data_IF_139183309730
#
_entry.id   IF_139183309730
#
_cell.length_a   1.000
_cell.length_b   1.000
_cell.length_c   1.000
_cell.angle_alpha   90.00
_cell.angle_beta   90.00
_cell.angle_gamma   90.00
#
_symmetry.space_group_name_H-M   'P 1'
#
loop_
_entity.id
_entity.type
_entity.pdbx_description
1 polymer ?
#
# COMPACT_ATOMS: atom_id res chain seq x y z
N UNK A 1 4.45 8.52 2.50
CA UNK A 1 4.55 6.94 2.31
C UNK A 1 4.36 6.37 1.28
N UNK A 2 5.08 5.55 0.56
CA UNK A 2 5.02 4.34 -0.34
C UNK A 2 4.67 2.66 0.62
N UNK A 3 3.72 2.61 1.41
CA UNK A 3 3.35 2.19 2.42
C UNK A 3 3.55 0.55 1.56
N UNK A 4 3.95 -0.10 2.32
CA UNK A 4 4.44 -2.26 1.69
C UNK A 4 2.98 -2.73 2.03
N UNK A 5 1.70 -2.53 1.25
CA UNK A 5 0.10 -2.96 1.70
C UNK A 5 0.29 -4.07 0.50
N UNK A 6 -1.71 -3.95 0.50
CA UNK A 6 -2.46 -4.17 -0.72
C UNK A 6 -3.19 -3.07 -0.65
N UNK A 7 -2.89 -2.64 -2.28
CA UNK A 7 -4.15 -1.22 -2.77
C UNK A 7 -5.62 -1.60 -2.64
N UNK A 8 -6.26 -1.04 -2.05
CA UNK A 8 -7.53 -0.98 -1.82
C UNK A 8 -8.46 0.45 -2.98
N UNK A 9 -9.86 0.55 -3.43
CA UNK A 9 -10.85 1.23 -3.67
C UNK A 9 -11.97 1.06 -2.78
N UNK A 10 -12.58 1.74 -2.01
CA UNK A 10 -13.88 1.95 -1.38
C UNK A 10 -14.53 3.11 -1.57
N UNK A 11 -15.78 2.19 -2.19
CA UNK A 11 -16.94 3.28 -2.74
C UNK A 11 -17.63 3.61 -1.11
N UNK A 12 -17.81 4.73 -1.38
CA UNK A 12 -19.30 5.22 -0.63
C UNK A 12 -20.23 5.88 -1.14
N UNK A 13 -21.70 5.46 -1.10
CA UNK A 13 -22.25 6.78 -1.11
C UNK A 13 -23.65 6.55 -0.44
N UNK A 14 -23.70 8.32 0.09
CA UNK A 14 -24.62 9.38 0.66
C UNK A 14 -23.76 9.49 2.53
N UNK A 15 -22.66 9.01 1.99
CA UNK A 15 -21.56 9.10 3.00
C UNK A 15 -21.62 7.12 4.15
N UNK A 16 -22.18 6.24 3.57
CA UNK A 16 -22.49 5.10 3.70
C UNK A 16 -21.28 4.34 2.79
N UNK A 17 -20.23 3.24 3.07
CA UNK A 17 -19.86 2.28 2.56
C UNK A 17 -20.59 1.14 1.84
N UNK A 18 -20.56 1.13 0.89
CA UNK A 18 -21.33 0.17 -0.10
C UNK A 18 -20.35 -1.28 -1.22
N UNK A 19 -18.99 -0.67 -1.21
CA UNK A 19 -18.15 -1.63 -2.15
C UNK A 19 -17.03 -1.39 -1.63
N UNK A 20 -15.96 -2.25 -1.32
CA UNK A 20 -14.58 -2.39 -1.25
C UNK A 20 -13.88 -3.47 -2.10
N UNK A 21 -13.34 -3.05 -3.05
CA UNK A 21 -12.04 -3.93 -4.03
C UNK A 21 -10.92 -3.61 -4.56
N UNK A 22 -9.88 -4.51 -4.23
CA UNK A 22 -8.75 -4.66 -4.61
C UNK A 22 -8.40 -4.09 -5.86
N UNK A 23 -6.80 -3.89 -6.46
CA UNK A 23 -6.78 -3.26 -7.64
C UNK A 23 -6.91 -3.97 -8.63
N UNK A 24 -6.43 -5.53 -8.41
CA UNK A 24 -6.41 -6.79 -9.42
C UNK A 24 -5.75 -6.14 -10.74
N UNK A 25 -6.25 -5.81 -11.54
CA UNK A 25 -5.40 -5.65 -12.86
C UNK A 25 -5.42 -4.49 -13.60
N UNK A 26 -5.81 -3.40 -12.48
CA UNK A 26 -6.26 -1.91 -12.39
C UNK A 26 -7.66 -1.78 -13.10
N UNK A 27 -8.08 -2.36 -13.86
CA UNK A 27 -9.91 -2.48 -14.63
C UNK A 27 -10.35 -3.37 -13.60
N UNK A 28 -10.18 -4.57 -13.35
CA UNK A 28 -11.54 -5.92 -12.94
C UNK A 28 -10.79 -5.92 -11.02
N UNK A 29 -10.86 -5.88 -10.04
CA UNK A 29 -10.28 -6.24 -8.27
C UNK A 29 -11.83 -7.50 -7.78
N UNK A 30 -10.93 -7.56 -7.06
CA UNK A 30 -11.57 -8.67 -6.37
C UNK A 30 -12.41 -8.17 -5.12
N UNK A 31 -13.59 -8.38 -4.94
CA UNK A 31 -14.80 -7.62 -4.05
C UNK A 31 -14.17 -8.17 -2.43
N UNK A 32 -14.14 -7.54 -2.04
CA UNK A 32 -13.45 -7.44 -0.36
C UNK A 32 -14.03 -6.62 0.64
N UNK A 33 -15.41 -5.64 0.45
CA UNK A 33 -15.74 -5.36 1.32
C UNK A 33 -16.72 -5.90 2.30
N UNK A 34 -16.93 -6.78 2.75
CA UNK A 34 -17.20 -7.45 4.06
C UNK A 34 -15.53 -7.39 5.06
N UNK A 35 -14.38 -7.85 4.13
CA UNK A 35 -13.64 -7.63 4.99
C UNK A 35 -12.59 -6.50 5.34
N UNK A 36 -12.65 -5.57 4.24
CA UNK A 36 -12.36 -4.23 4.61
C UNK A 36 -13.33 -3.40 5.64
N UNK A 37 -14.83 -3.67 5.51
CA UNK A 37 -15.67 -2.99 7.04
C UNK A 37 -15.27 -3.77 8.28
N UNK A 38 -14.58 -4.76 8.40
CA UNK A 38 -13.94 -5.27 9.72
C UNK A 38 -12.50 -4.06 10.12
N UNK A 39 -11.66 -3.71 9.43
CA UNK A 39 -10.62 -2.91 9.87
C UNK A 39 -11.02 -1.39 10.35
N UNK A 40 -10.85 -1.14 11.37
CA UNK A 40 -11.13 -0.05 12.39
C UNK A 40 -11.08 1.10 11.68
N UNK A 41 -10.10 1.53 11.20
CA UNK A 41 -9.24 2.65 10.54
C UNK A 41 -10.53 3.22 9.27
N UNK A 42 -11.13 1.80 8.71
CA UNK A 42 -11.85 2.47 7.74
C UNK A 42 -13.39 2.76 8.37
N UNK A 43 -13.89 3.88 8.27
CA UNK A 43 -15.22 4.30 8.64
C UNK A 43 -16.40 3.08 8.10
N UNK A 44 -17.73 2.96 8.19
CA UNK A 44 -18.31 2.40 7.95
C UNK A 44 -19.36 3.47 7.03
N UNK A 45 -19.43 4.81 7.79
CA UNK A 45 -20.20 5.94 7.52
C UNK A 45 -19.56 7.07 7.59
N UNK A 46 -19.00 8.18 6.99
CA UNK A 46 -18.13 8.78 6.36
C UNK A 46 -18.69 10.20 7.55
N UNK A 47 -18.12 11.01 7.90
CA UNK A 47 -18.82 12.96 8.22
C UNK A 47 -20.14 13.51 7.63
N UNK A 48 -20.82 13.97 7.83
CA UNK A 48 -21.76 14.82 7.41
C UNK A 48 -21.68 15.51 6.53
N UNK A 49 -20.28 15.71 5.44
CA UNK A 49 -19.78 16.69 4.39
C UNK A 49 -19.18 15.62 3.21
N UNK A 50 -20.38 14.33 3.83
CA UNK A 50 -19.76 13.37 2.74
C UNK A 50 -20.73 13.93 1.15
N UNK A 51 -20.31 13.69 0.22
CA UNK A 51 -20.58 13.56 -1.01
C UNK A 51 -21.47 12.52 -1.51
N UNK A 52 -22.43 12.94 -2.74
CA UNK A 52 -23.62 11.41 -2.83
C UNK A 52 -22.78 10.40 -3.32
N UNK A 53 -21.68 10.85 -4.51
CA UNK A 53 -20.62 9.00 -4.18
C UNK A 53 -19.02 9.80 -3.97
N UNK A 54 -18.09 9.32 -3.21
CA UNK A 54 -17.16 8.91 -3.25
C UNK A 54 -16.43 7.97 -3.32
N UNK A 55 -15.19 7.37 -4.39
CA UNK A 55 -14.69 6.56 -4.43
C UNK A 55 -12.76 7.00 -3.24
N UNK A 56 -12.63 6.53 -2.68
CA UNK A 56 -11.62 6.00 -1.93
C UNK A 56 -10.37 5.39 -2.24
N UNK A 57 -9.49 6.22 -2.32
CA UNK A 57 -7.93 5.00 -2.63
C UNK A 57 -7.17 5.41 -1.78
N UNK A 58 -6.48 3.49 -1.23
CA UNK A 58 -5.70 3.80 -0.08
C UNK A 58 -4.78 2.27 0.04
N UNK A 59 -4.21 2.59 0.51
CA UNK A 59 -3.26 1.03 1.32
C UNK A 59 -3.70 0.47 2.57
N UNK A 60 -4.30 -1.21 2.08
CA UNK A 60 -4.30 -1.88 3.85
C UNK A 60 -2.85 -2.21 4.24
N UNK A 61 -2.63 -2.32 5.52
CA UNK A 61 -1.08 -2.55 5.06
C UNK A 61 -1.37 -3.51 7.02
N UNK A 62 -0.51 -4.37 7.18
CA UNK A 62 -0.07 -4.81 8.61
C UNK A 62 0.68 -4.09 9.62
N UNK A 63 1.08 -3.50 10.65
CA UNK A 63 1.75 -2.69 11.42
C UNK A 63 2.56 -3.87 12.32
N UNK A 64 4.15 -3.68 12.22
CA UNK A 64 4.45 -4.03 12.62
C UNK A 64 4.81 -5.02 13.90
N UNK A 65 3.81 -4.63 14.60
CA UNK A 65 3.35 -4.59 16.26
C UNK A 65 2.42 -5.85 16.13
N UNK A 66 1.52 -5.53 15.40
CA UNK A 66 0.49 -6.86 14.84
C UNK A 66 0.85 -7.52 14.10
N UNK A 67 1.93 -7.85 13.06
CA UNK A 67 2.17 -8.24 12.39
C UNK A 67 3.14 -9.65 13.78
N UNK A 68 4.10 -9.07 14.57
CA UNK A 68 4.87 -10.05 15.60
C UNK A 68 4.11 -10.52 16.82
N UNK A 69 2.66 -9.54 16.80
CA UNK A 69 1.84 -10.41 17.63
C UNK A 69 1.23 -11.50 17.08
N UNK A 70 0.84 -11.27 15.70
CA UNK A 70 0.05 -12.52 15.23
C UNK A 70 1.36 -13.84 14.68
N UNK A 71 2.90 -13.53 14.96
CA UNK A 71 3.58 -14.47 14.30
C UNK A 71 3.98 -15.36 16.32
N UNK A 72 4.19 -14.86 17.19
CA UNK A 72 3.89 -14.91 18.38
C UNK A 72 2.69 -16.09 18.35
N UNK A 73 1.69 -15.55 18.47
CA UNK A 73 0.37 -16.73 18.53
C UNK A 73 0.31 -17.58 17.71
N UNK A 74 1.17 -17.91 16.27
CA UNK A 74 1.21 -18.68 16.09
C UNK A 74 2.44 -19.77 16.04
N UNK A 75 3.74 -19.01 16.73
CA UNK A 75 4.86 -20.05 17.22
C UNK A 75 3.67 -20.69 18.74
N UNK A 76 3.46 -20.23 19.66
CA UNK A 76 2.55 -20.91 20.48
C UNK A 76 1.64 -22.16 20.10
N UNK A 77 0.95 -21.75 19.03
CA UNK A 77 0.40 -22.81 18.55
C UNK A 77 1.25 -24.14 17.76
N UNK A 78 1.85 -23.97 17.68
CA UNK A 78 3.34 -24.41 16.78
C UNK A 78 3.05 -24.85 15.57
N UNK A 79 2.34 -23.15 14.75
CA UNK A 79 1.83 -22.97 13.35
C UNK A 79 2.97 -22.61 12.54
N UNK A 80 3.14 -22.77 11.42
CA UNK A 80 4.29 -21.95 10.75
C UNK A 80 4.21 -20.14 11.00
N UNK A 81 5.46 -19.81 10.71
CA UNK A 81 4.54 -18.28 11.46
C UNK A 81 5.03 -17.77 9.38
N UNK A 82 4.37 -16.39 9.56
CA UNK A 82 4.17 -15.93 7.76
C UNK A 82 6.11 -14.70 8.10
N UNK A 83 5.94 -14.64 6.45
CA UNK A 83 7.09 -14.23 6.15
C UNK A 83 7.33 -12.61 6.18
N UNK A 84 6.43 -11.72 6.08
CA UNK A 84 6.40 -10.72 5.85
C UNK A 84 4.97 -9.67 5.74
N UNK A 85 4.96 -8.39 6.46
CA UNK A 85 3.96 -8.17 6.57
C UNK A 85 3.19 -7.54 5.28
N UNK A 86 3.61 -7.52 4.11
CA UNK A 86 2.95 -7.34 2.89
C UNK A 86 2.08 -8.22 2.96
N UNK A 87 2.83 -9.64 2.79
CA UNK A 87 2.23 -10.87 2.21
C UNK A 87 0.94 -11.25 3.00
N UNK A 88 1.33 -10.84 4.13
CA UNK A 88 0.42 -11.53 5.48
C UNK A 88 -0.87 -10.45 5.48
N UNK A 89 -0.71 -9.13 4.91
CA UNK A 89 -1.16 -8.18 4.91
C UNK A 89 -2.89 -8.47 3.67
N UNK A 90 -2.18 -9.10 2.55
CA UNK A 90 -2.64 -9.35 1.65
C UNK A 90 -3.64 -10.69 1.69
N UNK A 91 -2.65 -11.74 2.36
CA UNK A 91 -3.55 -12.95 2.80
C UNK A 91 -4.50 -12.70 3.73
N UNK A 92 -4.57 -11.77 4.39
CA UNK A 92 -5.40 -11.56 5.40
C UNK A 92 -6.62 -10.54 5.15
N UNK A 93 -6.30 -9.63 4.31
CA UNK A 93 -7.51 -8.97 3.59
C UNK A 93 -8.23 -9.80 2.75
N UNK A 94 -7.93 -11.05 2.36
CA UNK A 94 -8.60 -12.03 0.62
C UNK A 94 -9.02 -13.23 1.61
N UNK A 95 -9.36 -12.92 2.71
CA UNK A 95 -9.98 -14.63 3.51
C UNK A 95 -12.03 -14.52 3.38
N UNK A 96 -11.71 -15.93 3.21
CA UNK A 96 -13.26 -16.32 3.22
C UNK A 96 -14.21 -15.90 3.89
N UNK A 97 -14.44 -15.85 5.09
CA UNK A 97 -14.71 -15.60 6.37
C UNK A 97 -13.88 -13.92 7.06
N UNK A 98 -14.46 -13.19 6.79
CA UNK A 98 -14.57 -11.60 7.23
C UNK A 98 -13.76 -11.52 9.24
N UNK A 99 -14.55 -12.62 9.85
CA UNK A 99 -13.73 -12.57 10.59
C UNK A 99 -12.49 -12.93 11.36
N UNK A 100 -12.19 -13.58 9.96
CA UNK A 100 -10.85 -14.38 9.89
C UNK A 100 -10.11 -12.68 9.82
N UNK A 101 -10.18 -11.88 9.23
CA UNK A 101 -9.98 -10.81 9.14
C UNK A 101 -9.78 -9.39 9.87
N UNK A 102 -11.06 -9.48 10.84
CA UNK A 102 -11.67 -8.74 11.61
C UNK A 102 -10.34 -9.45 13.50
N UNK A 103 -9.64 -10.32 13.41
CA UNK A 103 -8.60 -10.86 14.30
C UNK A 103 -7.39 -10.50 14.08
N UNK A 104 -6.92 -9.82 12.66
CA UNK A 104 -5.49 -9.55 11.84
C UNK A 104 -4.82 -8.33 11.91
N UNK A 105 -5.74 -6.91 12.98
CA UNK A 105 -5.54 -5.96 12.92
C UNK A 105 -4.96 -5.05 12.57
N UNK A 106 -5.51 -5.46 11.11
CA UNK A 106 -5.10 -4.40 9.40
C UNK A 106 -5.48 -3.50 9.70
N UNK A 107 -4.81 -2.15 9.29
CA UNK A 107 -4.58 -0.99 9.44
C UNK A 107 -4.96 -0.31 7.30
N UNK A 108 -5.03 1.28 7.78
CA UNK A 108 -5.88 1.48 6.01
C UNK A 108 -5.35 3.29 6.17
N UNK A 109 -4.57 3.24 5.14
CA UNK A 109 -4.38 4.92 5.02
C UNK A 109 -5.14 5.24 3.38
N UNK A 110 -5.67 6.41 3.39
CA UNK A 110 -6.16 6.95 2.19
C UNK A 110 -5.23 7.93 1.81
N UNK A 111 -4.83 7.45 0.53
CA UNK A 111 -4.08 8.31 -0.40
C UNK A 111 -4.13 8.98 -1.56
N UNK A 112 -5.98 9.12 -1.83
CA UNK A 112 -6.16 9.45 -3.43
C UNK A 112 -7.90 9.15 -3.34
N UNK A 113 -8.43 10.44 -4.08
CA UNK A 113 -9.68 10.11 -4.46
C UNK A 113 -9.77 9.16 -6.18
N UNK A 114 -11.02 8.46 -6.10
CA UNK A 114 -11.37 7.95 -7.60
C UNK A 114 -12.34 9.06 -7.98
N UNK A 115 -13.27 8.15 -8.60
CA UNK A 115 -14.77 8.95 -8.68
C UNK A 115 -15.70 9.72 -7.59
N UNK A 116 -15.82 11.05 -7.87
CA UNK A 116 -16.97 11.67 -7.26
C UNK A 116 -17.82 12.30 -7.48
N UNK A 117 -19.07 12.44 -6.81
CA UNK A 117 -20.36 13.13 -7.07
C UNK A 117 -20.59 14.24 -5.89
N UNK A 118 -20.43 15.42 -6.05
CA UNK A 118 -20.79 16.46 -5.23
C UNK A 118 -20.45 16.80 -4.01
N UNK A 119 -18.91 16.12 -4.63
CA UNK A 119 -17.56 16.78 -3.65
C UNK A 119 -17.57 18.21 -3.68
N UNK A 120 -16.61 18.82 -2.69
CA UNK A 120 -16.35 20.05 -3.08
C UNK A 120 -15.33 20.61 -4.18
N UNK A 121 -15.08 21.47 -4.63
CA UNK A 121 -13.94 22.23 -5.59
C UNK A 121 -12.64 22.27 -4.85
N UNK A 122 -11.65 21.04 -4.67
CA UNK A 122 -10.50 21.18 -4.40
C UNK A 122 -9.32 21.59 -5.36
N UNK A 123 -8.28 22.35 -5.42
CA UNK A 123 -7.20 22.84 -6.11
C UNK A 123 -6.27 21.51 -5.86
N UNK A 124 -5.70 21.28 -4.90
CA UNK A 124 -4.18 20.67 -4.55
C UNK A 124 -5.08 19.06 -3.99
N UNK A 125 -3.95 18.26 -3.76
CA UNK A 125 -3.93 16.93 -3.65
C UNK A 125 -3.49 16.46 -2.00
N UNK A 126 -2.37 18.11 -1.73
CA UNK A 126 -2.51 17.95 0.04
C UNK A 126 -4.22 18.39 0.74
N UNK A 127 -4.53 18.80 0.18
CA UNK A 127 -5.76 19.90 0.58
C UNK A 127 -6.86 18.49 0.35
N UNK A 128 -6.73 17.74 -0.55
CA UNK A 128 -7.47 16.65 -0.63
C UNK A 128 -7.82 15.50 0.30
N UNK A 129 -6.20 15.35 1.07
CA UNK A 129 -5.96 14.48 1.68
C UNK A 129 -6.43 14.73 3.40
N UNK A 130 -6.47 16.35 3.56
CA UNK A 130 -6.97 16.64 4.66
C UNK A 130 -8.58 16.64 4.87
N UNK A 131 -8.94 17.30 3.28
CA UNK A 131 -10.39 16.59 3.44
C UNK A 131 -10.75 15.29 3.75
N UNK A 132 -10.16 14.41 3.04
CA UNK A 132 -10.85 12.91 4.00
C UNK A 132 -10.41 13.00 4.82
N UNK A 133 -9.91 13.58 5.57
CA UNK A 133 -9.69 13.54 7.16
C UNK A 133 -10.57 13.91 7.86
N UNK A 134 -11.34 15.30 7.44
CA UNK A 134 -12.19 16.01 7.90
C UNK A 134 -13.67 15.02 7.70
N UNK A 135 -14.00 13.98 6.99
CA UNK A 135 -14.48 12.86 6.49
C UNK A 135 -14.41 11.65 7.50
N UNK A 136 -13.13 11.86 8.34
CA UNK A 136 -13.11 10.99 8.90
C UNK A 136 -12.29 9.40 8.65
N UNK A 137 -11.36 9.59 7.26
CA UNK A 137 -10.84 8.62 6.99
C UNK A 137 -9.26 8.71 7.83
N UNK A 138 -8.49 7.87 7.60
CA UNK A 138 -6.88 8.10 8.04
C UNK A 138 -6.54 8.54 7.06
N UNK A 139 -5.38 9.85 7.39
CA UNK A 139 -4.65 10.13 6.21
C UNK A 139 -2.82 10.00 7.09
N UNK A 140 -1.51 9.54 6.48
CA UNK A 140 -0.62 9.35 7.10
C UNK A 140 -0.14 10.86 7.65
N UNK A 141 0.42 10.74 9.13
CA UNK A 141 0.67 11.80 9.44
C UNK A 141 2.01 12.88 8.94
N UNK A 142 2.99 11.75 8.00
CA UNK A 142 4.00 11.91 7.41
C UNK A 142 4.09 12.32 6.09
N UNK A 143 2.54 12.98 5.30
CA UNK A 143 2.33 13.43 4.50
C UNK A 143 2.41 15.22 4.38
N UNK A 144 3.17 15.40 3.48
CA UNK A 144 4.01 16.87 3.36
C UNK A 144 3.91 17.53 2.50
N UNK A 145 3.46 19.01 1.85
CA UNK A 145 3.48 19.61 1.27
C UNK A 145 4.98 20.67 0.93
N UNK A 146 5.49 20.70 -0.29
CA UNK A 146 6.66 21.16 -0.42
C UNK A 146 6.53 21.88 -1.34
N UNK A 147 7.15 23.57 -1.60
CA UNK A 147 7.60 24.40 -2.28
C UNK A 147 8.78 24.12 -3.21
N UNK A 148 9.54 23.45 -2.71
CA UNK A 148 10.85 23.67 -3.36
C UNK A 148 11.34 21.99 -3.75
N UNK A 149 12.12 21.99 -4.73
CA UNK A 149 12.37 20.21 -4.73
C UNK A 149 13.46 19.85 -4.23
N UNK A 150 14.44 21.03 -3.35
CA UNK A 150 15.66 20.61 -2.39
C UNK A 150 15.23 19.89 -0.90
N UNK A 151 14.13 20.73 -0.68
CA UNK A 151 13.30 20.64 0.71
C UNK A 151 12.61 19.04 0.56
N UNK A 152 12.30 18.36 -0.72
CA UNK A 152 11.57 17.30 -0.71
C UNK A 152 12.46 16.16 -0.90
N UNK A 153 13.67 16.46 -1.41
CA UNK A 153 14.62 15.27 -1.16
C UNK A 153 15.41 15.48 0.26
N UNK A 154 15.44 16.45 1.12
CA UNK A 154 16.22 16.27 2.04
C UNK A 154 14.95 15.63 3.08
N UNK A 155 13.82 16.30 2.75
CA UNK A 155 12.71 14.95 3.54
C UNK A 155 13.00 13.71 3.58
N UNK A 156 12.85 13.23 1.76
CA UNK A 156 13.24 12.33 1.40
C UNK A 156 14.31 11.37 2.31
N UNK A 157 15.65 11.70 2.40
CA UNK A 157 16.65 11.09 3.39
C UNK A 157 16.50 11.29 4.40
N UNK A 158 15.68 12.68 5.17
CA UNK A 158 15.28 11.96 7.06
C UNK A 158 14.30 10.52 6.78
N UNK A 159 13.60 10.39 5.77
CA UNK A 159 12.72 9.65 5.82
C UNK A 159 12.90 7.69 5.65
N UNK A 160 14.14 8.30 5.28
CA UNK A 160 15.31 7.01 4.82
C UNK A 160 15.76 6.52 6.10
N UNK A 161 16.14 7.38 7.22
CA UNK A 161 17.38 7.38 8.00
C UNK A 161 15.89 6.80 9.10
N UNK A 162 15.10 7.51 9.46
CA UNK A 162 13.71 6.98 10.44
C UNK A 162 12.84 6.13 9.60
N UNK A 163 13.04 5.14 8.68
CA UNK A 163 11.96 4.16 8.43
C UNK A 163 12.44 3.12 9.50
N UNK A 164 13.16 2.57 9.85
CA UNK A 164 13.18 1.14 11.20
C UNK A 164 12.39 1.81 12.32
N UNK A 165 12.40 2.72 12.46
CA UNK A 165 11.30 3.64 13.59
C UNK A 165 9.49 3.39 13.64
N UNK A 166 9.50 3.37 12.48
CA UNK A 166 7.65 3.71 12.02
C UNK A 166 7.48 2.36 12.00
N UNK A 167 6.00 2.10 13.03
CA UNK A 167 5.22 0.95 12.94
C UNK A 167 4.70 0.11 12.00
N UNK A 168 5.10 0.29 10.95
CA UNK A 168 4.73 0.02 9.40
C UNK A 168 5.85 -0.02 8.32
N UNK A 169 5.46 -0.83 7.41
CA UNK A 169 6.82 -1.01 6.55
C UNK A 169 6.57 -0.41 5.20
N UNK A 170 7.99 0.10 4.71
CA UNK A 170 7.87 1.52 3.60
C UNK A 170 8.86 0.91 2.61
N UNK A 171 8.26 0.70 1.28
CA UNK A 171 9.97 0.54 0.39
C UNK A 171 10.05 1.96 -0.27
N UNK A 172 9.42 3.61 -0.12
CA UNK A 172 9.83 4.34 -0.68
C UNK A 172 8.98 5.80 0.06
N UNK A 173 9.29 6.25 -1.13
CA UNK A 173 8.10 7.50 -1.03
C UNK A 173 7.67 8.00 -2.24
N UNK A 174 6.04 7.99 -2.05
CA UNK A 174 5.99 8.86 -3.23
C UNK A 174 5.31 9.86 -3.22
N UNK A 175 6.36 10.70 -4.48
CA UNK A 175 6.30 12.13 -4.44
C UNK A 175 5.28 12.72 -5.79
N UNK A 176 4.13 13.39 -5.61
CA UNK A 176 3.43 13.79 -6.32
C UNK A 176 3.45 15.47 -6.73
N UNK A 177 2.67 15.79 -7.92
CA UNK A 177 2.52 17.32 -8.20
C UNK A 177 1.08 17.41 -7.43
N UNK A 178 1.31 18.46 -6.45
CA UNK A 178 0.06 18.66 -5.96
C UNK A 178 -1.31 19.25 -6.27
N UNK A 179 -0.70 20.23 -7.28
CA UNK A 179 -2.50 20.81 -8.01
C UNK A 179 -3.01 20.09 -9.61
N UNK A 180 -4.15 20.03 -8.78
CA UNK A 180 -4.71 18.71 -9.47
C UNK A 180 -5.15 19.02 -10.70
N UNK A 181 -5.49 20.30 -11.46
CA UNK A 181 -5.45 20.81 -12.44
C UNK A 181 -4.24 20.43 -13.84
N UNK A 182 -3.11 20.42 -12.68
CA UNK A 182 -1.57 20.17 -13.93
C UNK A 182 -1.83 18.58 -13.88
N UNK A 183 -2.04 18.14 -12.43
CA UNK A 183 -2.18 16.50 -12.74
C UNK A 183 -3.00 16.06 -13.73
N UNK A 184 -4.33 16.52 -14.53
CA UNK A 184 -5.34 16.14 -15.51
C UNK A 184 -4.52 16.58 -16.66
N UNK A 185 -4.00 17.45 -16.77
CA UNK A 185 -2.91 17.98 -17.81
C UNK A 185 -2.02 16.94 -17.85
N UNK A 186 -1.55 16.93 -17.47
CA UNK A 186 -0.05 15.55 -17.19
C UNK A 186 -0.74 14.75 -18.02
N UNK A 187 -1.79 14.07 -17.16
CA UNK A 187 -2.59 12.38 -17.63
C UNK A 187 -1.68 11.61 -17.34
N UNK A 188 -1.73 10.25 -17.90
CA UNK A 188 -1.38 8.99 -17.51
C UNK A 188 -0.82 8.11 -19.06
N UNK A 189 0.55 7.41 -18.63
CA UNK A 189 0.92 6.29 -19.72
C UNK A 189 -0.12 5.38 -19.50
N UNK A 190 -0.18 4.31 -20.77
CA UNK A 190 -0.58 3.18 -20.45
C UNK A 190 -0.08 2.15 -18.98
N UNK A 191 0.56 2.65 -17.97
CA UNK A 191 0.79 2.28 -16.94
C UNK A 191 1.11 2.64 -15.59
N UNK A 192 1.08 4.10 -15.93
CA UNK A 192 1.76 4.97 -14.90
C UNK A 192 0.92 6.30 -14.85
N UNK A 193 1.03 7.38 -13.91
CA UNK A 193 0.50 8.58 -14.00
C UNK A 193 1.92 9.77 -14.26
N UNK A 194 1.94 10.52 -15.12
CA UNK A 194 2.95 11.92 -15.52
C UNK A 194 3.39 12.32 -14.19
N UNK A 195 2.43 12.93 -13.26
CA UNK A 195 2.37 13.40 -11.92
C UNK A 195 2.93 12.75 -10.49
N UNK A 196 3.16 11.66 -10.86
CA UNK A 196 3.66 10.94 -9.67
C UNK A 196 4.56 10.11 -10.19
N UNK A 197 5.88 10.01 -8.56
CA UNK A 197 6.62 9.21 -9.18
C UNK A 197 7.00 8.18 -7.60
N UNK A 198 7.27 6.86 -7.88
CA UNK A 198 8.18 6.16 -6.52
C UNK A 198 9.30 6.08 -6.23
N UNK A 199 9.49 7.50 -5.20
CA UNK A 199 11.30 7.34 -4.91
C UNK A 199 11.55 6.01 -4.75
N UNK A 200 12.30 4.84 -4.60
CA UNK A 200 12.48 3.84 -4.35
C UNK A 200 13.79 4.14 -3.14
N UNK A 201 13.48 3.27 -1.39
CA UNK A 201 14.92 3.44 -1.04
C UNK A 201 16.02 2.78 -1.48
N UNK A 202 17.06 2.69 -1.01
CA UNK A 202 17.81 1.42 -1.41
C UNK A 202 17.20 0.36 -0.83
N UNK A 203 17.33 -0.66 -1.57
CA UNK A 203 16.85 -2.12 -0.83
C UNK A 203 17.93 -2.82 0.01
N UNK A 204 17.53 -3.77 0.97
CA UNK A 204 18.45 -4.43 2.04
C UNK A 204 19.51 -4.92 0.88
N UNK A 205 20.80 -5.07 1.10
CA UNK A 205 21.80 -5.96 0.26
C UNK A 205 22.51 -6.53 1.04
N UNK A 206 22.63 -8.54 0.24
CA UNK A 206 23.21 -9.12 1.11
C UNK A 206 23.92 -10.18 0.68
N UNK A 207 25.61 -10.33 1.00
CA UNK A 207 26.39 -11.47 0.21
C UNK A 207 26.07 -12.65 0.46
N UNK A 208 25.78 -13.28 -0.11
CA UNK A 208 25.42 -15.06 -0.26
C UNK A 208 26.42 -15.77 -1.31
N UNK A 209 25.96 -17.33 -1.29
CA UNK A 209 27.09 -18.15 -2.51
C UNK A 209 26.68 -18.46 -3.47
N UNK A 210 27.10 -18.14 -4.43
CA UNK A 210 26.66 -18.49 -5.87
C UNK A 210 26.71 -19.94 -6.08
N UNK A 211 25.77 -20.73 -5.76
CA UNK A 211 25.96 -22.47 -5.96
C UNK A 211 25.69 -22.79 -7.35
N UNK A 212 25.12 -22.52 -7.93
CA UNK A 212 25.04 -22.88 -10.01
C UNK A 212 24.42 -21.71 -10.47
N UNK A 213 24.57 -21.66 -11.77
CA UNK A 213 23.66 -21.14 -12.92
C UNK A 213 23.15 -22.17 -13.52
N UNK A 214 22.24 -22.34 -13.54
CA UNK A 214 20.85 -23.30 -14.37
C UNK A 214 20.12 -22.29 -15.65
N UNK A 215 19.48 -22.99 -16.31
CA UNK A 215 18.67 -22.46 -17.73
C UNK A 215 17.32 -22.39 -17.40
N UNK A 216 16.67 -21.60 -17.80
CA UNK A 216 14.91 -21.73 -17.76
C UNK A 216 14.58 -22.06 -19.35
N UNK A 217 14.27 -22.49 -20.18
CA UNK A 217 13.90 -22.20 -21.56
C UNK A 217 12.15 -22.11 -21.75
N UNK A 218 11.91 -20.37 -21.94
CA UNK A 218 10.98 -20.17 -21.85
C UNK A 218 10.22 -20.72 -23.04
N UNK A 219 8.33 -20.47 -23.17
CA UNK A 219 7.59 -20.93 -24.01
C UNK A 219 7.55 -20.43 -25.29
N UNK A 220 8.68 -19.59 -25.54
CA UNK A 220 9.15 -19.06 -26.94
C UNK A 220 10.62 -19.74 -27.12
N UNK A 221 11.18 -20.24 -26.55
CA UNK A 221 12.57 -21.59 -26.57
C UNK A 221 13.31 -20.29 -26.42
N UNK A 222 13.13 -19.39 -25.90
CA UNK A 222 14.04 -18.13 -25.01
C UNK A 222 15.28 -18.92 -23.74
N UNK A 223 16.46 -19.03 -23.81
CA UNK A 223 17.11 -19.35 -22.55
C UNK A 223 17.77 -18.69 -21.53
N UNK A 224 16.98 -18.58 -20.49
CA UNK A 224 16.68 -17.73 -19.55
C UNK A 224 17.88 -18.28 -18.19
N UNK A 225 18.96 -18.01 -18.10
CA UNK A 225 20.23 -18.00 -16.97
C UNK A 225 19.47 -17.63 -16.21
N UNK A 226 19.75 -18.46 -14.73
CA UNK A 226 19.08 -17.67 -13.50
C UNK A 226 20.01 -18.48 -12.41
N UNK A 227 20.93 -17.88 -11.40
CA UNK A 227 21.83 -18.54 -10.36
C UNK A 227 20.86 -19.23 -9.07
N UNK A 228 21.27 -19.93 -8.83
CA UNK A 228 21.21 -21.06 -7.79
C UNK A 228 22.05 -20.41 -6.36
N UNK A 229 21.29 -19.97 -5.15
CA UNK A 229 22.13 -19.38 -4.31
C UNK A 229 21.76 -20.02 -3.16
N UNK A 230 23.13 -19.85 -2.35
CA UNK A 230 22.77 -20.44 -0.84
C UNK A 230 21.73 -19.04 -0.16
N UNK A 231 20.92 -20.10 0.42
CA UNK A 231 19.44 -19.67 0.75
C UNK A 231 20.24 -18.40 2.24
N UNK A 232 19.70 -17.19 1.73
CA UNK A 232 19.78 -15.66 2.64
C UNK A 232 18.41 -15.47 2.77
N UNK A 233 18.58 -14.61 3.95
CA UNK A 233 17.28 -13.72 4.29
C UNK A 233 17.36 -12.28 4.23
N UNK A 234 16.78 -11.69 2.55
CA UNK A 234 16.69 -9.96 2.63
C UNK A 234 15.39 -9.67 2.39
N UNK A 235 15.31 -8.75 3.03
CA UNK A 235 13.78 -8.00 3.06
C UNK A 235 13.26 -8.53 3.47
N UNK A 236 12.69 -9.62 4.64
CA UNK A 236 11.71 -10.46 4.92
C UNK A 236 10.92 -11.65 3.90
N UNK A 237 12.42 -12.23 3.38
CA UNK A 237 12.10 -13.26 2.58
C UNK A 237 13.37 -13.93 2.21
N UNK A 238 13.42 -15.10 2.20
CA UNK A 238 14.34 -16.33 2.13
C UNK A 238 14.85 -16.33 0.74
N UNK A 239 15.83 -16.06 -0.05
CA UNK A 239 16.20 -15.61 -1.53
C UNK A 239 17.20 -16.90 -1.81
N UNK A 240 16.75 -18.03 -2.33
CA UNK A 240 17.37 -18.63 -3.07
C UNK A 240 17.63 -18.72 -4.60
N UNK A 241 17.12 -18.02 -5.05
CA UNK A 241 17.09 -17.69 -6.61
C UNK A 241 17.51 -16.28 -7.25
N UNK A 242 18.10 -16.06 -7.81
CA UNK A 242 18.35 -14.84 -8.69
C UNK A 242 18.86 -14.25 -10.35
#
# INVERSE_FOLDING_TARGET
MKFDGLAVSIRYEKGQLVQAATRGNGIIGEDVTENVSTISDVPKTLGKEAPEILEVRGEVYLGIEAFNALNRSRESLNEPTFANPRNTAAGSLRQKDSKVTATRNLSFWAYQIGETKGSPEIDGHFETLHWLKGLGLPINEHAKKFTDFKEAISYIENIEKMRHDLDYEIDGVVVKVDDLALQKQLGTTARAPRWAIAYKLPPEERTTRLIDIEVSIGPGGQATPFAKLAPVFVGGSTVGTA
#
